data_IF_225125443471
#
_entry.id   IF_225125443471
#
_cell.length_a   1.000
_cell.length_b   1.000
_cell.length_c   1.000
_cell.angle_alpha   90.00
_cell.angle_beta   90.00
_cell.angle_gamma   90.00
#
_symmetry.space_group_name_H-M   'P 1'
#
loop_
_entity.id
_entity.type
_entity.pdbx_description
1 polymer ?
#
# COMPACT_ATOMS: atom_id res chain seq x y z
N UNK A 1 -8.45 22.09 11.65
CA UNK A 1 -7.11 21.93 11.03
C UNK A 1 -6.90 21.76 9.63
N UNK A 2 -5.85 22.57 8.92
CA UNK A 2 -5.48 23.07 7.77
C UNK A 2 -5.19 21.77 6.84
N UNK A 3 -6.07 21.97 5.80
CA UNK A 3 -6.27 20.40 4.58
C UNK A 3 -4.86 19.82 4.63
N UNK A 4 -3.81 21.00 4.22
CA UNK A 4 -2.42 20.63 4.55
C UNK A 4 -1.83 19.56 5.08
N UNK A 5 -1.99 20.48 6.42
CA UNK A 5 -1.57 19.51 7.73
C UNK A 5 -1.54 17.73 7.78
N UNK A 6 -3.22 17.05 6.64
CA UNK A 6 -3.01 16.02 7.15
C UNK A 6 -1.53 15.21 5.93
N UNK A 7 -1.03 16.07 4.90
CA UNK A 7 -0.23 15.86 4.03
C UNK A 7 1.03 15.95 4.65
N UNK A 8 1.54 17.48 5.85
CA UNK A 8 2.44 17.42 6.35
C UNK A 8 2.88 16.70 7.26
N UNK A 9 2.02 16.23 8.17
CA UNK A 9 1.85 15.19 9.30
C UNK A 9 2.02 13.84 9.23
N UNK A 10 1.87 13.57 7.78
CA UNK A 10 1.74 11.71 7.51
C UNK A 10 3.04 11.53 7.39
N UNK A 11 3.27 9.96 8.16
CA UNK A 11 4.53 9.40 8.47
C UNK A 11 4.03 7.44 7.98
N UNK A 12 5.22 6.82 7.90
CA UNK A 12 5.03 5.56 8.02
C UNK A 12 4.94 5.13 9.28
N UNK A 13 3.60 4.67 9.73
CA UNK A 13 3.48 3.98 10.93
C UNK A 13 3.79 2.21 10.46
N UNK A 14 4.62 1.74 11.57
CA UNK A 14 5.14 0.73 12.05
C UNK A 14 4.89 -0.05 13.27
N UNK A 15 3.95 0.24 13.59
CA UNK A 15 3.26 -0.27 15.03
C UNK A 15 2.15 0.01 15.21
N UNK A 16 0.65 -0.73 15.12
CA UNK A 16 -0.01 -0.61 15.03
C UNK A 16 -0.90 -1.17 16.00
N UNK A 17 -1.50 -1.01 16.74
CA UNK A 17 -2.30 -1.52 18.07
C UNK A 17 -3.77 -2.43 17.68
N UNK A 18 -4.03 -2.72 16.22
CA UNK A 18 -4.58 -4.03 16.27
C UNK A 18 -6.51 -3.41 16.35
N UNK A 19 -6.61 -2.47 16.24
CA UNK A 19 -7.69 -1.88 16.27
C UNK A 19 -8.02 -2.07 14.85
N UNK A 20 -9.55 -2.52 14.30
CA UNK A 20 -9.90 -2.70 12.62
C UNK A 20 -10.66 -1.36 12.14
N UNK A 21 -10.18 -0.68 11.22
CA UNK A 21 -11.08 0.63 10.74
C UNK A 21 -12.29 0.40 10.42
N UNK A 22 -13.25 1.21 10.33
CA UNK A 22 -14.57 1.34 9.86
C UNK A 22 -14.69 0.78 8.29
N UNK A 23 -15.52 0.07 8.09
CA UNK A 23 -15.98 -0.50 6.96
C UNK A 23 -16.37 1.16 5.91
N UNK A 24 -16.95 2.15 6.75
CA UNK A 24 -17.26 3.70 6.13
C UNK A 24 -16.16 4.24 5.84
N UNK A 25 -14.75 4.13 7.08
CA UNK A 25 -13.96 4.97 6.31
C UNK A 25 -12.57 4.06 5.49
N UNK A 26 -12.82 2.80 5.63
CA UNK A 26 -12.39 1.73 4.76
C UNK A 26 -13.44 2.32 2.89
N UNK A 27 -14.40 2.50 2.70
CA UNK A 27 -14.80 2.69 1.58
C UNK A 27 -14.58 4.41 0.78
N UNK A 28 -14.14 5.27 2.19
CA UNK A 28 -13.59 6.78 1.90
C UNK A 28 -12.46 6.70 1.14
N UNK A 29 -11.33 5.60 1.74
CA UNK A 29 -10.03 5.46 1.53
C UNK A 29 -9.66 4.95 -0.04
N UNK A 30 -10.57 3.74 -0.02
CA UNK A 30 -10.77 3.20 -1.62
C UNK A 30 -11.18 4.45 -3.00
N UNK A 31 -12.39 5.20 -2.73
CA UNK A 31 -13.00 6.21 -3.33
C UNK A 31 -11.95 6.87 -3.86
N UNK A 32 -10.88 7.42 -2.77
CA UNK A 32 -9.84 8.52 -2.93
C UNK A 32 -8.68 7.50 -3.60
N UNK A 33 -8.37 6.32 -3.61
CA UNK A 33 -7.72 5.46 -4.65
C UNK A 33 -8.38 5.52 -5.53
N UNK A 34 -9.47 5.13 -5.80
CA UNK A 34 -10.28 4.82 -7.36
C UNK A 34 -10.11 6.18 -8.07
N UNK A 35 -9.82 7.44 -7.32
CA UNK A 35 -10.36 8.80 -8.13
C UNK A 35 -8.40 9.28 -8.27
N UNK A 36 -7.86 8.57 -8.05
CA UNK A 36 -6.36 8.70 -8.75
C UNK A 36 -6.43 9.29 -10.14
N UNK A 37 -5.38 9.82 -11.00
CA UNK A 37 -4.93 10.21 -12.36
C UNK A 37 -4.72 8.95 -12.34
N UNK A 38 -4.90 8.11 -13.50
CA UNK A 38 -4.30 7.19 -14.53
C UNK A 38 -3.94 7.50 -15.77
N UNK A 39 -2.65 6.99 -16.63
CA UNK A 39 -2.22 7.38 -17.71
C UNK A 39 -3.00 6.68 -18.44
N UNK A 40 -3.72 7.21 -19.77
CA UNK A 40 -4.38 7.09 -20.43
C UNK A 40 -5.83 7.20 -19.78
N UNK A 41 -6.28 6.87 -19.14
CA UNK A 41 -7.94 6.67 -18.13
C UNK A 41 -7.61 5.00 -18.00
N UNK A 42 -6.55 4.51 -18.18
CA UNK A 42 -7.23 2.86 -18.51
C UNK A 42 -7.35 2.03 -17.31
N UNK A 43 -8.37 2.69 -16.45
CA UNK A 43 -8.98 1.92 -14.92
C UNK A 43 -9.05 0.52 -15.20
N UNK A 44 -9.68 0.01 -16.16
CA UNK A 44 -9.51 -1.30 -16.44
C UNK A 44 -8.94 -2.00 -16.45
N UNK A 45 -7.42 -1.71 -16.43
CA UNK A 45 -6.33 -2.16 -15.90
C UNK A 45 -5.74 -2.15 -14.42
N UNK A 46 -6.45 -2.00 -13.94
CA UNK A 46 -6.08 -1.62 -12.55
C UNK A 46 -6.85 -3.10 -11.78
N UNK A 47 -6.35 -3.28 -10.00
CA UNK A 47 -7.33 -4.26 -9.73
C UNK A 47 -6.83 -4.17 -7.85
N UNK A 48 -7.78 -3.48 -7.33
CA UNK A 48 -7.44 -3.40 -6.05
C UNK A 48 -7.80 -4.90 -4.77
N UNK A 49 -6.80 -5.08 -4.12
CA UNK A 49 -7.46 -6.31 -3.30
C UNK A 49 -7.42 -5.43 -1.79
N UNK A 50 -8.61 -6.05 -1.23
CA UNK A 50 -8.81 -5.85 0.07
C UNK A 50 -8.31 -6.62 0.90
N UNK A 51 -7.47 -6.80 2.13
CA UNK A 51 -6.85 -8.06 2.71
C UNK A 51 -7.58 -7.64 4.28
N UNK A 52 -8.39 -8.20 4.85
CA UNK A 52 -8.69 -8.25 6.21
C UNK A 52 -8.52 -9.34 7.20
N UNK A 53 -8.17 -10.75 6.16
CA UNK A 53 -8.25 -12.07 6.97
C UNK A 53 -6.79 -11.88 7.59
N UNK A 54 -6.62 -12.10 8.85
CA UNK A 54 -5.45 -11.97 9.40
C UNK A 54 -4.70 -13.49 8.80
N UNK A 55 -4.87 -14.42 9.34
CA UNK A 55 -3.92 -15.16 8.50
C UNK A 55 -3.56 -15.14 7.04
N UNK A 56 -4.22 -15.12 6.22
CA UNK A 56 -3.85 -14.56 4.82
C UNK A 56 -2.64 -13.01 4.98
N UNK A 57 -2.79 -12.65 6.23
CA UNK A 57 -1.65 -11.33 5.91
C UNK A 57 -0.65 -11.82 6.30
N UNK A 58 -0.55 -12.76 7.68
CA UNK A 58 0.64 -13.87 8.09
C UNK A 58 1.01 -14.23 7.09
N UNK A 59 0.55 -15.05 6.12
CA UNK A 59 0.97 -16.33 5.13
C UNK A 59 1.66 -15.09 4.51
N UNK A 60 1.28 -13.55 3.61
CA UNK A 60 1.99 -12.84 2.81
C UNK A 60 3.21 -12.38 3.59
N UNK A 61 3.05 -12.13 5.23
CA UNK A 61 4.76 -11.66 5.50
C UNK A 61 5.22 -12.82 5.92
N UNK A 62 5.19 -13.57 6.41
CA UNK A 62 5.61 -15.15 5.82
C UNK A 62 6.58 -15.06 5.15
N UNK A 63 5.82 -15.23 3.75
CA UNK A 63 6.66 -15.51 2.57
C UNK A 63 7.80 -14.20 2.51
N UNK A 64 7.44 -13.04 2.48
CA UNK A 64 8.41 -11.44 2.11
C UNK A 64 9.39 -11.67 3.08
N UNK A 65 9.29 -11.95 4.41
CA UNK A 65 10.77 -12.00 5.50
C UNK A 65 11.43 -13.17 4.97
N UNK A 66 10.72 -14.35 4.70
CA UNK A 66 11.99 -15.14 3.81
C UNK A 66 12.48 -15.16 2.81
N UNK A 67 11.54 -14.43 1.64
CA UNK A 67 12.39 -14.00 0.72
C UNK A 67 13.32 -12.46 1.12
N UNK A 68 13.14 -11.65 1.73
CA UNK A 68 13.96 -10.51 2.49
C UNK A 68 14.98 -11.24 2.94
N UNK A 69 14.88 -12.33 3.59
CA UNK A 69 16.33 -12.60 4.01
C UNK A 69 17.07 -13.65 2.83
N UNK A 70 16.72 -14.05 1.99
CA UNK A 70 17.22 -14.52 0.72
C UNK A 70 18.11 -13.99 0.37
N UNK A 71 17.67 -12.41 -0.41
CA UNK A 71 17.86 -11.50 -0.69
C UNK A 71 19.06 -10.17 -0.25
N UNK A 72 18.60 -10.22 0.80
CA UNK A 72 19.22 -9.32 1.39
C UNK A 72 20.07 -9.36 3.18
N UNK A 73 20.14 -10.90 3.49
CA UNK A 73 20.44 -11.19 4.68
C UNK A 73 19.54 -10.53 5.77
N UNK A 74 18.16 -9.95 5.83
CA UNK A 74 17.76 -9.06 6.80
C UNK A 74 16.65 -10.05 7.26
N UNK A 75 16.13 -10.27 8.56
CA UNK A 75 15.58 -10.87 9.06
C UNK A 75 14.43 -9.78 10.34
N UNK A 76 13.32 -9.38 9.48
CA UNK A 76 12.69 -8.15 10.11
C UNK A 76 11.22 -8.49 9.93
N UNK A 77 10.54 -8.64 11.20
CA UNK A 77 9.46 -8.72 11.37
C UNK A 77 8.57 -7.25 10.37
N UNK A 78 8.13 -7.62 9.21
CA UNK A 78 7.01 -6.40 8.57
C UNK A 78 5.86 -6.62 8.71
N UNK A 79 5.56 -7.44 9.26
CA UNK A 79 4.13 -7.14 9.72
C UNK A 79 3.37 -6.47 11.18
N UNK A 80 3.61 -5.14 11.07
CA UNK A 80 3.26 -4.38 11.54
C UNK A 80 2.29 -4.40 13.13
N UNK A 81 1.10 -5.33 12.57
CA UNK A 81 -0.12 -5.39 13.14
C UNK A 81 -1.40 -4.87 12.82
N UNK A 82 -0.89 -4.16 11.94
CA UNK A 82 -2.78 -3.55 11.40
C UNK A 82 -3.20 -4.83 10.93
N UNK A 83 -4.71 -4.35 10.74
CA UNK A 83 -5.62 -5.80 10.34
C UNK A 83 -6.06 -5.28 8.96
N UNK A 84 -5.62 -3.97 8.01
CA UNK A 84 -6.34 -3.76 6.63
C UNK A 84 -5.04 -3.59 6.05
N UNK A 85 -5.28 -4.76 5.39
CA UNK A 85 -3.47 -4.57 4.24
C UNK A 85 -4.36 -4.25 2.66
N UNK A 86 -4.04 -3.72 1.99
CA UNK A 86 -4.31 -3.05 0.86
C UNK A 86 -3.35 -3.26 -0.43
N UNK A 87 -3.97 -4.30 -1.63
CA UNK A 87 -3.08 -4.85 -2.67
C UNK A 87 -3.23 -3.93 -4.10
N UNK A 88 -2.51 -3.03 -4.72
CA UNK A 88 -2.79 -2.87 -5.86
C UNK A 88 -2.03 -3.48 -6.79
N UNK A 89 -2.59 -4.13 -7.85
CA UNK A 89 -2.09 -5.00 -8.89
C UNK A 89 -2.33 -4.33 -10.84
N UNK A 90 -1.77 -4.60 -11.39
CA UNK A 90 -2.45 -4.14 -12.85
C UNK A 90 -1.73 -5.11 -13.84
N UNK A 91 -2.02 -5.05 -14.54
CA UNK A 91 -1.94 -5.81 -16.02
C UNK A 91 -0.46 -4.78 -16.37
N UNK A 92 0.88 -5.67 -16.86
CA UNK A 92 1.70 -4.77 -17.48
C UNK A 92 1.20 -3.62 -18.21
N UNK A 93 2.20 -2.74 -18.73
CA UNK A 93 2.16 -1.59 -19.02
C UNK A 93 2.66 -2.23 -20.97
N UNK A 94 2.13 -2.11 -21.68
CA UNK A 94 2.40 -1.99 -22.97
C UNK A 94 2.78 -1.10 -23.83
N UNK A 95 2.41 -0.04 -23.22
CA UNK A 95 2.82 1.28 -23.98
C UNK A 95 3.83 2.37 -23.16
N UNK A 96 4.29 1.84 -22.36
CA UNK A 96 5.22 2.94 -21.46
C UNK A 96 5.74 1.77 -20.10
N UNK A 97 6.78 1.32 -20.28
CA UNK A 97 7.42 0.67 -19.29
C UNK A 97 8.08 1.34 -17.83
N UNK A 98 6.66 0.47 -16.62
CA UNK A 98 6.79 0.86 -15.59
C UNK A 98 6.08 2.24 -15.49
N UNK A 99 4.70 2.31 -16.02
CA UNK A 99 3.64 3.22 -16.05
C UNK A 99 2.70 2.34 -15.05
N UNK A 100 2.49 1.40 -15.20
CA UNK A 100 1.48 0.68 -14.13
C UNK A 100 2.24 0.69 -12.91
N UNK A 101 3.84 0.85 -11.96
CA UNK A 101 3.93 1.50 -11.10
C UNK A 101 3.52 3.05 -10.87
N UNK A 102 3.82 3.67 -11.50
CA UNK A 102 3.09 5.08 -11.24
C UNK A 102 2.15 5.26 -11.05
N UNK A 103 0.66 4.67 -11.70
CA UNK A 103 -0.40 4.72 -11.82
C UNK A 103 -0.69 4.15 -10.34
N UNK A 104 0.04 2.82 -9.93
CA UNK A 104 -0.28 2.22 -8.83
C UNK A 104 0.35 3.07 -7.06
N UNK A 105 1.16 3.82 -7.05
CA UNK A 105 2.07 4.82 -6.83
C UNK A 105 1.03 6.05 -6.63
N UNK A 106 0.10 6.62 -7.31
CA UNK A 106 -0.68 7.92 -7.23
C UNK A 106 -1.94 7.26 -6.75
N UNK A 107 -3.00 5.97 -6.84
CA UNK A 107 -3.76 4.95 -6.17
C UNK A 107 -3.21 5.07 -4.63
N UNK A 108 -2.49 4.79 -4.06
CA UNK A 108 -1.91 4.39 -2.79
C UNK A 108 -1.29 5.56 -1.97
N UNK A 109 -1.22 6.92 -2.73
CA UNK A 109 -0.74 7.68 -2.05
C UNK A 109 -2.18 8.59 -2.08
N UNK A 110 -3.32 8.88 -3.07
CA UNK A 110 -4.13 9.07 -2.09
C UNK A 110 -5.21 8.21 -1.20
N UNK A 111 -4.89 6.88 -1.48
CA UNK A 111 -5.58 6.33 -0.42
C UNK A 111 -4.66 6.79 1.25
N UNK A 112 -3.73 6.80 0.90
CA UNK A 112 -2.74 7.03 2.21
C UNK A 112 -3.37 8.85 2.94
N UNK A 113 -3.60 9.46 1.94
CA UNK A 113 -3.74 11.27 2.12
C UNK A 113 -5.36 10.97 2.85
N UNK A 114 -5.86 10.28 1.97
CA UNK A 114 -7.33 10.16 2.80
C UNK A 114 -7.97 9.29 3.98
N UNK A 115 -6.58 8.29 4.53
CA UNK A 115 -6.88 7.91 5.53
C UNK A 115 -6.13 8.91 6.41
N UNK A 116 -5.20 9.26 6.62
CA UNK A 116 -4.62 10.83 7.06
C UNK A 116 -5.76 11.56 7.40
N UNK A 117 -6.42 11.88 6.70
CA UNK A 117 -7.34 13.32 6.90
C UNK A 117 -8.45 12.59 8.04
N UNK A 118 -8.48 11.31 7.86
CA UNK A 118 -9.37 10.13 8.99
C UNK A 118 -8.81 9.68 10.16
N UNK A 119 -7.53 10.74 10.17
CA UNK A 119 -6.82 10.02 11.45
C UNK A 119 -6.55 8.00 11.42
N UNK A 120 -6.15 7.84 10.01
CA UNK A 120 -5.90 6.28 10.27
C UNK A 120 -4.61 6.84 9.77
N UNK A 121 -3.76 6.04 10.22
CA UNK A 121 -2.41 6.26 9.95
C UNK A 121 -2.11 5.03 8.94
N UNK A 122 -1.07 4.64 8.27
CA UNK A 122 -0.65 4.07 6.81
C UNK A 122 1.21 3.68 6.57
N UNK A 123 1.14 2.76 6.65
CA UNK A 123 2.75 2.81 5.72
C UNK A 123 2.55 1.82 4.01
N UNK A 124 3.12 2.73 3.37
CA UNK A 124 3.45 2.32 1.96
C UNK A 124 4.39 1.00 2.16
N UNK A 125 4.26 0.10 0.85
CA UNK A 125 5.23 -1.62 0.91
C UNK A 125 5.23 -1.78 -0.51
N UNK A 126 6.48 -2.24 -0.90
CA UNK A 126 6.80 -2.35 -2.39
C UNK A 126 7.36 -3.83 -1.71
N UNK A 127 7.78 -4.66 -0.87
CA UNK A 127 8.34 -5.96 -0.88
C UNK A 127 7.42 -6.88 -0.54
N UNK A 128 5.70 -6.92 0.08
CA UNK A 128 5.08 -7.69 -0.01
C UNK A 128 4.74 -8.11 -1.26
N UNK A 129 4.31 -7.34 -2.39
CA UNK A 129 3.94 -7.19 -3.63
C UNK A 129 4.86 -7.87 -4.63
N UNK A 130 6.40 -7.81 -4.06
CA UNK A 130 7.63 -8.27 -5.36
C UNK A 130 7.59 -9.52 -4.75
N UNK A 131 7.61 -9.94 -3.52
CA UNK A 131 7.58 -11.30 -2.89
C UNK A 131 6.53 -12.61 -3.17
N UNK A 132 5.42 -11.59 -3.18
CA UNK A 132 4.58 -12.68 -3.75
C UNK A 132 3.91 -12.56 -5.22
N UNK A 133 4.70 -11.86 -6.17
CA UNK A 133 4.38 -11.96 -7.24
C UNK A 133 4.88 -12.93 -8.34
N UNK A 134 5.35 -14.05 -8.04
CA UNK A 134 5.75 -15.49 -8.27
C UNK A 134 4.77 -16.52 -7.57
N UNK A 135 4.24 -15.97 -6.93
CA UNK A 135 3.37 -17.46 -5.71
C UNK A 135 1.72 -17.64 -6.41
N UNK A 136 1.93 -17.91 -6.89
CA UNK A 136 0.71 -18.52 -7.79
C UNK A 136 -0.82 -18.64 -7.00
N UNK A 137 -0.36 -19.82 -6.37
CA UNK A 137 -1.30 -19.92 -4.86
C UNK A 137 -1.74 -18.68 -4.06
N UNK A 138 -1.23 -17.72 -3.95
CA UNK A 138 -1.33 -16.64 -3.16
C UNK A 138 -1.85 -15.87 -3.72
N UNK A 139 -1.40 -15.72 -4.99
CA UNK A 139 -2.21 -14.39 -5.98
C UNK A 139 -3.73 -15.29 -6.13
N UNK A 140 -3.61 -16.37 -5.79
CA UNK A 140 -5.33 -16.71 -6.20
C UNK A 140 -6.41 -16.88 -5.01
N UNK A 141 -5.57 -16.86 -3.56
CA UNK A 141 -6.12 -17.10 -2.59
C UNK A 141 -6.49 -15.24 -2.01
N UNK A 142 -5.94 -14.55 -2.92
CA UNK A 142 -5.62 -13.07 -3.31
C UNK A 142 -7.15 -12.70 -3.94
N UNK A 143 -7.19 -13.14 -4.73
CA UNK A 143 -8.37 -12.95 -5.84
C UNK A 143 -7.67 -12.57 -6.70
N UNK A 144 -6.03 -11.63 -6.96
CA UNK A 144 -5.61 -11.34 -8.18
C UNK A 144 -5.88 -12.29 -9.66
N UNK A 145 -6.95 -11.23 -10.58
CA UNK A 145 -6.84 -11.77 -11.61
C UNK A 145 -6.08 -12.18 -12.07
N UNK A 146 -5.96 -13.17 -13.58
CA UNK A 146 -5.09 -14.30 -13.94
C UNK A 146 -4.00 -12.53 -14.93
N UNK A 147 -2.93 -12.91 -15.41
CA UNK A 147 -2.78 -11.70 -16.10
C UNK A 147 -2.64 -10.36 -15.62
N UNK A 148 -3.03 -9.98 -14.44
CA UNK A 148 -2.24 -8.73 -13.09
C UNK A 148 -1.00 -9.29 -12.42
N UNK A 149 -0.22 -8.43 -12.10
CA UNK A 149 0.82 -8.12 -11.30
C UNK A 149 0.71 -7.31 -10.23
N UNK A 150 0.91 -8.08 -8.60
CA UNK A 150 0.74 -6.87 -7.70
C UNK A 150 1.75 -6.12 -7.78
N UNK A 151 1.60 -5.00 -7.56
CA UNK A 151 2.80 -3.84 -7.64
C UNK A 151 3.01 -2.99 -6.45
N UNK A 152 2.05 -2.57 -5.63
CA UNK A 152 2.43 -1.82 -4.47
C UNK A 152 0.97 -2.03 -3.62
N UNK A 153 1.96 -2.05 -2.20
CA UNK A 153 0.68 -2.35 -0.84
C UNK A 153 0.66 -1.22 0.28
N UNK A 154 0.01 -1.37 1.12
CA UNK A 154 -0.08 -0.33 2.15
C UNK A 154 -1.06 -0.97 3.18
N UNK A 155 -0.59 -0.61 4.36
CA UNK A 155 -1.45 -1.41 5.52
C UNK A 155 -1.86 0.17 5.92
N UNK A 156 -3.28 0.03 6.78
CA UNK A 156 -4.23 1.00 7.25
C UNK A 156 -4.77 0.75 8.86
N UNK A 157 -4.51 1.45 9.60
CA UNK A 157 -4.81 1.18 11.01
C UNK A 157 -4.69 1.81 11.87
N UNK A 158 -4.23 1.95 13.17
CA UNK A 158 -4.09 3.05 14.19
C UNK A 158 -3.02 2.92 15.10
N UNK A 159 -2.20 3.66 14.99
CA UNK A 159 -0.95 3.64 15.39
C UNK A 159 -0.92 3.33 16.97
N UNK A 160 0.11 2.80 17.62
CA UNK A 160 -0.06 2.56 19.07
C UNK A 160 0.74 4.63 19.55
N UNK A 161 1.43 4.42 19.04
CA UNK A 161 2.28 5.81 19.46
C UNK A 161 1.88 6.83 17.97
N UNK A 162 2.10 7.75 18.33
CA UNK A 162 2.19 8.55 17.33
C UNK A 162 3.50 9.25 17.22
N UNK A 163 4.14 9.17 16.02
CA UNK A 163 5.24 9.52 15.74
C UNK A 163 5.28 11.40 15.05
N UNK A 164 5.93 11.98 15.55
CA UNK A 164 6.04 13.24 14.80
C UNK A 164 6.91 13.06 13.16
N UNK A 165 6.30 13.87 12.20
CA UNK A 165 7.02 13.48 11.21
C UNK A 165 8.18 14.31 10.73
N UNK A 166 8.73 13.93 10.35
CA UNK A 166 10.24 14.40 9.95
C UNK A 166 10.18 14.69 8.63
N UNK A 167 11.28 16.06 8.71
CA UNK A 167 11.50 16.88 7.45
C UNK A 167 12.93 15.92 6.50
N UNK A 168 12.22 16.66 5.63
CA UNK A 168 12.59 15.76 4.30
C UNK A 168 12.83 16.82 3.12
N UNK A 169 14.08 16.91 2.57
CA UNK A 169 14.46 17.79 1.72
C UNK A 169 14.77 17.02 -0.05
N UNK A 170 14.18 17.68 -0.61
CA UNK A 170 14.56 16.83 -1.82
C UNK A 170 15.51 18.45 -3.19
N UNK A 171 16.44 17.76 -3.52
CA UNK A 171 17.42 18.90 -3.87
C UNK A 171 16.21 19.51 -5.24
N UNK A 172 16.55 20.74 -5.56
CA UNK A 172 15.50 21.43 -6.15
C UNK A 172 16.23 22.75 -6.90
N UNK A 173 15.71 22.98 -8.32
CA UNK A 173 16.01 23.77 -9.04
C UNK A 173 15.08 24.41 -9.62
N UNK A 174 15.35 26.00 -9.19
CA UNK A 174 14.54 27.05 -10.28
C UNK A 174 15.27 27.76 -11.10
N UNK A 175 14.18 27.47 -12.67
CA UNK A 175 14.73 27.95 -13.69
C UNK A 175 13.93 29.33 -14.28
#
# INVERSE_FOLDING_TARGET
MKRIDSILKRYSCRNYDGRQISESDLDIILKAGMSAPVARGLYENLHITVVQNEELIKEIFAVTEEEMYKQLNIRRNMNFGAKTFIVVSSIPSTYATGMEYVNAGCIVENMILAASMLNIDSVMMAAPTRSISDKKELLLKLGIPSGYVPLLSSFFGYAKEQEDPKEHSISLNRV
#
